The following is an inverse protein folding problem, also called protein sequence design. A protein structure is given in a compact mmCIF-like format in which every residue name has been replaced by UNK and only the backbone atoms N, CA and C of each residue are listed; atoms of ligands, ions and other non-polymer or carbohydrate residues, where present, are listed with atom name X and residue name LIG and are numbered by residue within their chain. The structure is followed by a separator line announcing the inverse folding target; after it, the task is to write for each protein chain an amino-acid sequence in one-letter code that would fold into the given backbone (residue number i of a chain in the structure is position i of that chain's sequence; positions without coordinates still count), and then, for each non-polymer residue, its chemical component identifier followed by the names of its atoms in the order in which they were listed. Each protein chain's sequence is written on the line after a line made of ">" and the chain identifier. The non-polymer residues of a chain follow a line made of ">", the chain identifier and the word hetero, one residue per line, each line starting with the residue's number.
data_IF_132423737421
#
_entry.id   IF_132423737421
#
_cell.length_a   1.000
_cell.length_b   1.000
_cell.length_c   1.000
_cell.angle_alpha   90.00
_cell.angle_beta   90.00
_cell.angle_gamma   90.00
#
_symmetry.space_group_name_H-M   'P 1'
#
loop_
_entity.id
_entity.type
_entity.pdbx_description
1 polymer ?
#
# COMPACT_ATOMS: atom_id res chain seq x y z
N UNK A 1 -30.50 15.50 1.84
CA UNK A 1 -30.79 14.02 2.14
C UNK A 1 -30.71 13.41 0.64
N UNK A 2 -29.92 13.47 -0.24
CA UNK A 2 -30.08 12.67 -1.44
C UNK A 2 -29.05 11.60 -1.41
N UNK A 3 -29.56 10.61 -1.42
CA UNK A 3 -29.00 9.12 -1.21
C UNK A 3 -29.59 8.85 -3.09
N UNK A 4 -28.15 8.07 -3.41
CA UNK A 4 -28.28 7.66 -4.83
C UNK A 4 -28.21 8.21 -5.98
N UNK A 5 -26.95 8.12 -6.41
CA UNK A 5 -26.92 8.31 -8.29
C UNK A 5 -25.25 7.95 -7.87
N UNK A 6 -24.55 7.18 -8.67
CA UNK A 6 -24.91 6.07 -10.46
C UNK A 6 -24.32 4.77 -10.28
N UNK A 7 -24.74 4.01 -10.63
CA UNK A 7 -24.05 2.55 -11.02
C UNK A 7 -23.48 2.60 -12.68
N UNK A 8 -22.18 2.64 -12.71
CA UNK A 8 -22.01 2.67 -13.94
C UNK A 8 -20.37 1.80 -13.49
N UNK A 9 -19.35 0.98 -13.72
CA UNK A 9 -19.07 0.01 -14.59
C UNK A 9 -18.94 -1.62 -14.53
N UNK A 10 -19.57 -2.25 -14.64
CA UNK A 10 -18.91 -3.49 -15.16
C UNK A 10 -17.38 -3.86 -15.26
N UNK A 11 -16.97 -4.82 -14.41
CA UNK A 11 -16.38 -5.94 -14.70
C UNK A 11 -15.38 -6.24 -13.91
N UNK A 12 -15.37 -7.89 -13.28
CA UNK A 12 -14.30 -7.91 -12.23
C UNK A 12 -14.58 -7.91 -10.53
N UNK A 13 -15.02 -8.60 -9.56
CA UNK A 13 -14.57 -9.10 -8.67
C UNK A 13 -13.47 -7.61 -7.60
N UNK A 14 -14.32 -6.86 -7.10
CA UNK A 14 -14.15 -6.83 -5.97
C UNK A 14 -14.97 -5.47 -5.18
N UNK A 15 -16.02 -5.85 -4.67
CA UNK A 15 -16.75 -4.97 -3.61
C UNK A 15 -16.23 -5.59 -2.44
N UNK A 16 -15.21 -5.05 -1.23
CA UNK A 16 -15.29 -4.73 -0.31
C UNK A 16 -15.18 -3.29 0.44
N UNK A 17 -16.26 -2.93 1.22
CA UNK A 17 -15.63 -2.30 2.40
C UNK A 17 -14.91 -3.45 3.60
N UNK A 18 -13.85 -2.55 3.82
CA UNK A 18 -13.17 -2.58 4.62
C UNK A 18 -12.81 -4.34 5.34
N UNK A 19 -12.07 -5.12 4.40
CA UNK A 19 -12.04 -6.19 4.77
C UNK A 19 -11.14 -7.19 3.66
N UNK A 20 -10.23 -6.68 2.64
CA UNK A 20 -9.65 -6.99 1.37
C UNK A 20 -8.42 -6.56 1.73
N UNK A 21 -7.28 -7.50 1.67
CA UNK A 21 -6.07 -7.11 2.03
C UNK A 21 -5.31 -7.22 0.51
N UNK A 22 -4.31 -6.34 0.18
CA UNK A 22 -4.01 -5.51 -0.71
C UNK A 22 -2.64 -7.14 -1.64
N UNK A 23 -2.77 -7.16 -2.72
CA UNK A 23 -2.37 -8.17 -3.28
C UNK A 23 -0.93 -7.14 -4.10
N UNK A 24 -0.24 -7.80 -4.71
CA UNK A 24 0.68 -7.23 -5.22
C UNK A 24 0.11 -5.90 -6.59
N UNK A 25 -0.99 -5.80 -7.22
CA UNK A 25 -1.28 -5.24 -7.76
C UNK A 25 -1.88 -4.00 -7.20
N UNK A 26 -1.98 -4.03 -6.32
CA UNK A 26 -3.42 -3.45 -5.03
C UNK A 26 -2.46 -2.40 -4.43
N UNK A 27 -0.91 -3.10 -3.44
CA UNK A 27 -0.22 -2.27 -3.11
C UNK A 27 0.70 -1.49 -3.98
N UNK A 28 1.04 -1.76 -5.25
CA UNK A 28 1.56 -0.95 -6.46
C UNK A 28 0.97 0.25 -6.20
N UNK A 29 -0.25 0.08 -6.62
CA UNK A 29 -1.34 0.58 -6.87
C UNK A 29 -1.71 1.96 -6.14
N UNK A 30 -1.64 1.90 -4.77
CA UNK A 30 -1.85 2.27 -3.56
C UNK A 30 -0.67 3.44 -3.14
N UNK A 31 0.55 2.58 -3.18
CA UNK A 31 1.70 3.52 -3.38
C UNK A 31 2.39 4.28 -4.34
N UNK A 32 1.65 4.13 -5.41
CA UNK A 32 1.77 5.17 -6.89
C UNK A 32 0.85 6.04 -6.24
N UNK A 33 -0.57 6.32 -5.96
CA UNK A 33 -1.43 6.85 -5.83
C UNK A 33 -0.95 7.96 -4.01
N UNK A 34 -0.44 7.28 -3.48
CA UNK A 34 -0.13 7.71 -2.01
C UNK A 34 1.29 8.94 -2.52
N UNK A 35 2.20 8.06 -3.65
CA UNK A 35 3.13 9.42 -3.76
C UNK A 35 2.76 10.36 -4.82
N UNK A 36 1.42 10.39 -5.45
CA UNK A 36 1.17 11.21 -6.22
C UNK A 36 0.52 12.53 -5.16
N UNK A 37 -0.85 11.81 -4.45
CA UNK A 37 -1.62 12.69 -4.21
C UNK A 37 -1.98 11.97 -2.70
N UNK A 38 -1.28 12.22 -1.71
CA UNK A 38 -1.40 11.78 -0.20
C UNK A 38 -3.11 11.64 0.16
N UNK A 39 -3.40 12.92 0.56
CA UNK A 39 -4.69 12.87 0.91
C UNK A 39 -5.99 12.29 -0.56
N UNK A 40 -5.44 12.44 -1.36
CA UNK A 40 -6.38 11.32 -2.18
C UNK A 40 -6.55 9.61 -1.88
N UNK A 41 -4.85 9.36 -2.00
CA UNK A 41 -4.53 7.79 -1.20
C UNK A 41 -5.47 7.59 -0.28
N UNK A 42 -5.25 8.73 1.18
CA UNK A 42 -5.79 8.90 1.97
C UNK A 42 -7.10 8.47 2.38
N UNK A 43 -8.01 9.14 1.42
CA UNK A 43 -9.19 8.75 0.97
C UNK A 43 -9.72 7.62 0.26
N UNK A 44 -8.99 6.67 -0.63
CA UNK A 44 -9.56 5.54 -1.19
C UNK A 44 -8.80 4.45 -0.56
N UNK A 45 -7.63 4.39 0.19
CA UNK A 45 -6.75 3.48 1.07
C UNK A 45 -6.15 3.44 2.28
N UNK A 46 -7.10 4.41 3.21
CA UNK A 46 -7.27 4.89 4.17
C UNK A 46 -5.48 5.28 4.78
N UNK A 47 -4.97 4.91 5.86
CA UNK A 47 -3.77 5.87 6.71
C UNK A 47 -3.04 4.58 5.79
N UNK A 48 -1.83 4.73 5.35
CA UNK A 48 -0.58 3.86 5.11
C UNK A 48 -0.29 2.84 5.79
N UNK A 49 -0.49 3.13 6.81
CA UNK A 49 0.04 2.83 8.70
C UNK A 49 -1.08 1.14 8.48
N UNK A 50 -2.16 1.39 8.05
CA UNK A 50 -3.37 0.66 8.41
C UNK A 50 -3.50 -0.81 7.02
N UNK A 51 -2.50 -0.49 6.60
CA UNK A 51 -2.25 -1.38 4.83
C UNK A 51 -2.61 -2.63 5.82
N UNK A 52 -3.49 -3.60 5.31
CA UNK A 52 -3.30 -5.23 5.12
C UNK A 52 -2.48 -5.78 4.07
N UNK A 53 -1.57 -6.57 3.99
CA UNK A 53 -1.13 -7.54 2.67
C UNK A 53 -2.02 -8.58 2.84
N UNK A 54 -2.01 -8.80 1.26
CA UNK A 54 -2.31 -10.66 1.07
C UNK A 54 -0.65 -11.85 0.86
N UNK A 55 -1.19 -13.08 1.75
CA UNK A 55 -0.56 -13.81 1.76
C UNK A 55 0.34 -13.88 0.02
N UNK A 56 1.39 -13.68 0.09
CA UNK A 56 2.19 -14.49 -1.16
C UNK A 56 2.85 -12.80 -2.04
N UNK A 57 2.40 -11.80 -1.20
CA UNK A 57 2.70 -10.52 -1.72
C UNK A 57 3.88 -9.79 -2.04
N UNK A 58 4.39 -9.38 -3.20
CA UNK A 58 5.79 -9.08 -3.48
C UNK A 58 6.25 -7.53 -3.39
N UNK A 59 6.72 -6.84 -2.59
CA UNK A 59 6.80 -5.40 -2.26
C UNK A 59 8.30 -4.67 -2.67
N UNK A 60 8.71 -5.84 -4.16
CA UNK A 60 9.69 -5.47 -4.89
C UNK A 60 9.46 -4.03 -5.87
N UNK A 61 10.34 -3.17 -5.70
CA UNK A 61 10.58 -2.22 -6.02
C UNK A 61 9.19 -1.00 -5.46
N UNK A 62 8.87 -1.34 -4.59
CA UNK A 62 7.69 -0.47 -4.10
C UNK A 62 8.08 0.71 -3.51
N UNK A 63 8.84 1.27 -3.28
CA UNK A 63 9.38 2.63 -2.81
C UNK A 63 10.57 3.13 -3.40
N UNK A 64 10.93 2.08 -5.27
CA UNK A 64 11.87 2.58 -5.58
C UNK A 64 11.98 4.22 -6.67
N UNK A 65 12.77 4.72 -5.69
CA UNK A 65 13.02 6.07 -6.40
C UNK A 65 11.89 7.26 -5.43
N UNK A 66 11.56 6.31 -4.42
CA UNK A 66 11.11 7.83 -3.53
C UNK A 66 11.36 8.06 -2.51
N UNK A 67 12.42 9.52 -3.21
CA UNK A 67 13.29 10.14 -2.77
C UNK A 67 12.84 10.34 -1.72
N UNK A 68 11.63 11.42 -1.34
CA UNK A 68 10.72 11.94 -0.05
C UNK A 68 10.50 11.14 1.01
N UNK A 69 9.59 9.89 0.72
CA UNK A 69 9.37 9.12 1.16
C UNK A 69 9.68 8.93 2.82
N UNK A 70 8.84 9.19 4.12
CA UNK A 70 9.88 9.02 5.31
C UNK A 70 8.67 8.66 6.25
N UNK A 71 7.25 8.04 5.36
CA UNK A 71 6.00 7.92 6.28
C UNK A 71 6.30 6.37 7.21
N UNK A 72 5.54 6.33 8.34
CA UNK A 72 5.89 5.36 9.38
C UNK A 72 5.43 4.02 9.23
N UNK A 73 5.58 2.96 8.95
CA UNK A 73 5.36 1.78 8.27
C UNK A 73 5.93 0.50 9.47
N UNK A 74 6.07 0.83 10.26
CA UNK A 74 6.54 0.06 11.92
C UNK A 74 5.16 -1.12 12.22
N UNK A 75 4.16 -0.50 11.82
CA UNK A 75 2.93 -1.29 12.44
C UNK A 75 2.74 -2.48 10.94
N UNK A 76 3.04 -2.33 9.52
CA UNK A 76 3.34 -3.75 8.38
C UNK A 76 3.49 -4.56 9.03
N UNK A 77 2.19 -5.54 8.59
CA UNK A 77 2.84 -7.32 8.99
C UNK A 77 3.53 -7.72 7.68
N UNK A 78 4.62 -8.53 7.48
CA UNK A 78 5.84 -8.35 6.59
C UNK A 78 5.19 -9.61 6.41
N UNK A 79 5.07 -11.04 7.56
CA UNK A 79 4.78 -11.93 7.81
C UNK A 79 4.36 -13.05 6.17
N UNK A 80 3.49 -11.66 6.01
CA UNK A 80 3.06 -12.35 4.42
C UNK A 80 3.49 -12.10 2.97
N UNK A 81 4.75 -11.16 3.13
CA UNK A 81 5.48 -11.20 2.23
C UNK A 81 6.55 -11.98 1.47
N UNK A 82 6.55 -12.25 -0.16
CA UNK A 82 7.49 -13.28 -0.27
C UNK A 82 9.03 -12.27 -1.14
N UNK A 83 9.04 -11.36 -1.42
CA UNK A 83 9.71 -10.46 -1.70
C UNK A 83 9.90 -9.05 -1.76
N UNK A 84 10.85 -8.63 -1.49
CA UNK A 84 11.55 -7.09 -0.67
C UNK A 84 12.24 -6.61 -1.56
N UNK A 85 12.84 -7.25 -2.84
CA UNK A 85 14.04 -6.97 -3.64
C UNK A 85 14.00 -5.37 -3.50
N UNK A 86 15.07 -4.38 -3.58
CA UNK A 86 15.31 -2.85 -4.17
C UNK A 86 13.89 -2.23 -3.57
N UNK A 87 13.07 -2.56 -2.75
CA UNK A 87 11.85 -1.93 -1.69
C UNK A 87 12.36 -0.52 -1.82
N UNK A 88 13.05 -0.12 -1.26
CA UNK A 88 13.64 1.24 -0.87
C UNK A 88 14.86 1.71 -1.33
N UNK A 89 15.29 0.98 -3.15
CA UNK A 89 16.38 1.40 -3.84
C UNK A 89 16.27 2.94 -3.88
N UNK A 90 17.11 3.70 -4.18
CA UNK A 90 16.78 5.43 -4.49
C UNK A 90 16.00 6.34 -3.25
N UNK A 91 15.17 5.62 -2.25
CA UNK A 91 14.56 6.32 -1.28
C UNK A 91 15.24 7.24 -0.39
N UNK A 92 15.87 7.80 -0.53
CA UNK A 92 17.15 8.71 -0.11
C UNK A 92 16.74 9.35 1.69
N UNK A 93 15.51 9.65 2.00
CA UNK A 93 14.66 10.57 3.20
C UNK A 93 14.24 8.99 3.94
N UNK A 94 14.04 7.86 3.68
CA UNK A 94 13.54 6.93 4.48
C UNK A 94 14.39 6.43 5.46
N UNK A 95 14.16 7.06 6.89
CA UNK A 95 14.72 6.67 7.77
C UNK A 95 13.72 6.04 8.79
N UNK A 96 12.67 4.99 9.19
CA UNK A 96 12.09 4.34 9.92
C UNK A 96 12.60 3.55 10.50
N UNK A 97 11.75 3.39 11.51
CA UNK A 97 12.15 1.96 12.63
C UNK A 97 11.30 0.68 11.93
N UNK A 98 12.15 0.43 11.24
CA UNK A 98 11.85 -1.11 10.49
C UNK A 98 11.86 -2.66 11.51
N UNK A 99 12.53 -2.68 12.16
CA UNK A 99 13.40 -3.88 13.13
C UNK A 99 12.15 -5.06 13.40
N UNK A 100 10.89 -4.39 13.32
CA UNK A 100 10.00 -5.69 13.60
C UNK A 100 9.47 -6.44 12.29
N UNK A 101 10.39 -5.87 11.23
CA UNK A 101 9.96 -6.73 9.93
C UNK A 101 10.20 -8.25 10.31
N UNK A 102 8.85 -8.62 9.95
CA UNK A 102 9.72 -10.08 9.26
C UNK A 102 10.75 -10.36 7.79
N UNK A 103 11.49 -11.04 7.64
CA UNK A 103 12.56 -11.11 6.73
C UNK A 103 13.36 -12.06 5.97
N UNK A 104 12.64 -13.57 6.86
CA UNK A 104 13.31 -14.78 6.92
C UNK A 104 12.96 -15.84 5.84
#
# INVERSE_FOLDING_TARGET
>A
MYHLFFLIFLAAVCVQVNSRCLDTGGVNTAVKAWLKDKPSAETNYGPIADWEFCSGVSFHKLFRDAKYFNEDLSSWNTSNVTDMERMFEYAESFNQDISGWDTA
#
